data_IF_986662410520
#
_entry.id   IF_986662410520
#
_cell.length_a   1.000
_cell.length_b   1.000
_cell.length_c   1.000
_cell.angle_alpha   90.00
_cell.angle_beta   90.00
_cell.angle_gamma   90.00
#
_symmetry.space_group_name_H-M   'P 1'
#
loop_
_entity.id
_entity.type
_entity.pdbx_description
1 polymer ?
#
# COMPACT_ATOMS: atom_id res chain seq x y z
N UNK A 1 37.65 -6.68 0.61
CA UNK A 1 36.54 -7.42 0.28
C UNK A 1 35.08 -6.95 -0.10
N UNK A 2 34.70 -6.94 -1.14
CA UNK A 2 33.10 -6.59 -1.22
C UNK A 2 32.23 -7.18 -0.66
N UNK A 3 31.74 -6.50 0.50
CA UNK A 3 30.30 -6.56 1.43
C UNK A 3 29.29 -7.17 0.22
N UNK A 4 29.08 -8.10 0.27
CA UNK A 4 27.90 -8.77 -1.10
C UNK A 4 26.09 -8.22 -0.48
N UNK A 5 25.96 -7.09 -1.56
CA UNK A 5 24.75 -6.59 -1.85
C UNK A 5 23.70 -7.28 -1.10
N UNK A 6 22.73 -7.31 0.16
CA UNK A 6 21.57 -8.21 0.08
C UNK A 6 20.31 -7.13 -0.62
N UNK A 7 19.68 -8.27 -1.23
CA UNK A 7 18.59 -8.19 -2.25
C UNK A 7 17.28 -8.07 -1.73
N UNK A 8 16.64 -7.30 -1.66
CA UNK A 8 15.17 -6.45 -1.49
C UNK A 8 14.18 -7.25 -2.64
N UNK A 9 13.27 -7.99 -3.55
CA UNK A 9 12.36 -7.67 -4.33
C UNK A 9 11.37 -7.55 -3.53
N UNK A 10 10.87 -6.66 -4.77
CA UNK A 10 9.37 -5.67 -4.50
C UNK A 10 8.39 -6.24 -5.35
N UNK A 11 7.38 -7.07 -4.50
CA UNK A 11 6.97 -7.62 -5.57
C UNK A 11 5.34 -7.00 -5.40
N UNK A 12 5.58 -6.14 -6.32
CA UNK A 12 4.00 -5.64 -7.21
C UNK A 12 4.34 -4.88 -8.19
N UNK A 13 3.83 -4.98 -9.29
CA UNK A 13 3.89 -4.72 -10.74
C UNK A 13 3.13 -3.04 -10.31
N UNK A 14 2.68 -2.71 -8.84
CA UNK A 14 1.62 -0.77 -9.39
C UNK A 14 2.83 -0.35 -9.21
N UNK A 15 3.48 0.47 -10.47
CA UNK A 15 4.47 1.68 -10.26
C UNK A 15 3.94 2.69 -9.02
N UNK A 16 3.31 3.05 -8.43
CA UNK A 16 2.72 3.99 -7.97
C UNK A 16 3.36 3.23 -5.87
N UNK A 17 3.09 2.06 -6.20
CA UNK A 17 3.56 1.33 -4.59
C UNK A 17 5.15 1.13 -4.76
N UNK A 18 5.75 1.24 -5.72
CA UNK A 18 7.11 1.19 -6.29
C UNK A 18 7.63 2.08 -5.62
N UNK A 19 7.18 3.40 -6.22
CA UNK A 19 7.82 5.04 -6.11
C UNK A 19 8.07 4.76 -4.00
N UNK A 20 6.70 4.91 -4.12
CA UNK A 20 6.00 4.67 -2.27
C UNK A 20 7.54 4.21 -1.69
N UNK A 21 7.35 2.66 -1.87
CA UNK A 21 8.24 1.46 -1.29
C UNK A 21 9.79 2.70 -1.38
N UNK A 22 10.13 2.99 -2.79
CA UNK A 22 11.64 3.31 -2.61
C UNK A 22 11.69 4.83 -2.37
N UNK A 23 10.94 5.42 -1.77
CA UNK A 23 11.19 6.88 -1.37
C UNK A 23 11.00 6.46 0.21
N UNK A 24 10.20 5.65 0.79
CA UNK A 24 9.98 5.61 2.04
C UNK A 24 11.18 4.86 2.85
N UNK A 25 11.88 3.71 2.31
CA UNK A 25 12.84 2.98 2.44
C UNK A 25 14.31 3.71 2.53
N UNK A 26 14.14 4.46 1.17
CA UNK A 26 15.79 4.92 0.77
C UNK A 26 16.79 4.49 0.79
N UNK A 27 17.62 4.96 0.29
CA UNK A 27 18.84 4.44 0.52
C UNK A 27 19.55 3.41 1.71
N UNK A 28 19.59 2.49 2.23
CA UNK A 28 20.30 1.66 2.99
C UNK A 28 21.34 0.86 2.94
N UNK A 29 22.11 0.90 3.41
CA UNK A 29 23.76 0.66 3.01
C UNK A 29 23.72 -1.07 3.52
N UNK A 30 24.38 -1.71 2.73
CA UNK A 30 24.15 -3.01 1.97
C UNK A 30 22.91 -3.73 1.28
N UNK A 31 21.91 -2.56 1.00
CA UNK A 31 20.80 -3.59 0.32
C UNK A 31 20.72 -3.02 -1.01
N UNK A 32 20.39 -3.61 -1.53
CA UNK A 32 19.77 -3.38 -3.25
C UNK A 32 17.86 -3.63 -3.51
N UNK A 33 17.03 -2.84 -3.64
CA UNK A 33 15.71 -2.66 -3.74
C UNK A 33 15.54 -2.93 -5.24
N UNK A 34 14.84 -4.22 -5.52
CA UNK A 34 14.69 -4.64 -7.19
C UNK A 34 13.32 -4.58 -7.44
N UNK A 35 12.60 -4.03 -8.39
CA UNK A 35 10.93 -4.62 -8.61
C UNK A 35 10.99 -5.85 -9.36
N UNK A 36 9.81 -6.26 -9.27
CA UNK A 36 9.54 -7.36 -10.40
C UNK A 36 9.66 -7.28 -11.98
N UNK A 37 10.14 -8.50 -12.83
CA UNK A 37 10.25 -7.89 -13.65
C UNK A 37 9.06 -7.33 -14.19
N UNK A 38 8.54 -6.35 -15.46
CA UNK A 38 7.78 -5.88 -15.79
C UNK A 38 6.10 -6.99 -16.58
N UNK A 39 7.16 -8.32 -16.71
CA UNK A 39 6.09 -9.19 -17.75
C UNK A 39 5.75 -10.36 -16.60
N UNK A 40 6.48 -10.20 -15.28
CA UNK A 40 5.94 -11.08 -14.23
C UNK A 40 4.46 -11.27 -13.88
N UNK A 41 4.08 -12.37 -14.42
CA UNK A 41 2.32 -13.07 -13.94
C UNK A 41 2.15 -12.60 -12.77
N UNK A 42 0.71 -11.74 -12.76
CA UNK A 42 0.05 -11.80 -11.20
C UNK A 42 -0.43 -13.03 -11.10
N UNK A 43 -0.62 -13.15 -9.54
CA UNK A 43 -1.21 -14.09 -9.06
C UNK A 43 -2.93 -14.22 -8.12
N UNK A 44 -3.59 -14.60 -8.27
CA UNK A 44 -4.75 -14.69 -7.47
C UNK A 44 -4.66 -13.81 -6.55
N UNK A 45 -5.16 -13.17 -6.07
CA UNK A 45 -5.38 -12.56 -4.44
C UNK A 45 -6.56 -13.07 -3.87
N UNK A 46 -6.80 -14.75 -3.32
CA UNK A 46 -8.08 -15.20 -3.19
C UNK A 46 -8.16 -14.92 -1.08
N UNK A 47 -7.70 -14.31 -0.64
CA UNK A 47 -7.26 -14.15 0.84
C UNK A 47 -8.79 -12.64 1.04
N UNK A 48 -9.17 -13.09 2.21
CA UNK A 48 -10.22 -12.29 2.78
C UNK A 48 -9.61 -10.98 3.15
N UNK A 49 -8.29 -11.00 3.38
CA UNK A 49 -7.57 -10.08 4.36
C UNK A 49 -6.62 -9.00 3.58
N UNK A 50 -6.27 -7.53 3.72
CA UNK A 50 -4.79 -7.64 3.25
C UNK A 50 -3.59 -8.04 3.87
N UNK A 51 -3.71 -8.69 4.52
CA UNK A 51 -2.79 -9.44 4.69
C UNK A 51 -2.28 -10.76 5.00
N UNK A 52 -3.50 -11.28 4.53
CA UNK A 52 -3.73 -12.87 3.81
C UNK A 52 -2.73 -12.51 1.93
N UNK A 53 -3.27 -11.62 1.95
CA UNK A 53 -3.25 -11.35 0.28
C UNK A 53 -1.66 -10.92 0.26
N UNK A 54 -1.39 -9.65 0.81
CA UNK A 54 0.17 -9.48 1.43
C UNK A 54 1.51 -10.99 1.25
N UNK A 55 1.00 -12.00 2.23
CA UNK A 55 1.49 -12.66 2.68
C UNK A 55 1.21 -14.26 1.14
N UNK A 56 0.47 -14.02 0.44
CA UNK A 56 0.23 -15.33 -0.39
C UNK A 56 0.79 -14.35 -1.39
N UNK A 57 1.52 -13.41 -1.62
CA UNK A 57 2.10 -12.63 -2.83
C UNK A 57 3.14 -12.73 -2.31
N UNK A 58 4.11 -12.28 -0.99
CA UNK A 58 5.21 -12.98 -0.61
C UNK A 58 5.71 -13.94 -0.38
N UNK A 59 4.97 -15.16 -0.44
CA UNK A 59 5.20 -16.46 -0.38
C UNK A 59 6.00 -16.69 -1.57
N UNK A 60 4.88 -16.58 -2.73
CA UNK A 60 4.64 -17.36 -4.40
C UNK A 60 5.78 -16.34 -4.89
N UNK A 61 6.04 -15.44 -4.63
CA UNK A 61 7.24 -14.52 -5.64
C UNK A 61 8.36 -14.65 -5.06
N UNK A 62 8.97 -14.95 -3.46
CA UNK A 62 10.22 -15.46 -2.91
C UNK A 62 10.71 -16.20 -3.51
N UNK A 63 9.76 -17.62 -3.69
CA UNK A 63 9.99 -18.69 -4.14
C UNK A 63 10.58 -18.58 -5.55
N UNK A 64 9.64 -17.71 -6.48
CA UNK A 64 10.37 -17.01 -7.94
C UNK A 64 11.55 -17.07 -8.07
N UNK A 65 11.76 -15.86 -6.97
CA UNK A 65 13.31 -14.37 -7.06
C UNK A 65 14.74 -15.42 -6.15
N UNK A 66 13.99 -16.37 -5.46
CA UNK A 66 15.05 -17.60 -4.76
C UNK A 66 15.78 -16.46 -4.16
N UNK A 67 14.95 -15.41 -3.59
CA UNK A 67 15.65 -14.02 -2.56
C UNK A 67 14.24 -13.53 -1.63
N UNK A 68 15.27 -13.07 -0.59
CA UNK A 68 13.93 -12.23 0.03
C UNK A 68 13.23 -10.86 -0.71
N UNK A 69 11.95 -11.01 -0.41
CA UNK A 69 10.61 -10.45 -1.04
C UNK A 69 9.76 -9.72 -0.44
N UNK A 70 9.64 -8.51 -1.10
CA UNK A 70 8.46 -7.52 0.03
C UNK A 70 6.98 -7.80 -1.06
N UNK A 71 5.86 -8.10 -0.60
CA UNK A 71 4.93 -7.82 -0.64
C UNK A 71 4.33 -7.00 -0.06
N UNK A 72 2.80 -6.30 -0.86
CA UNK A 72 2.41 -5.12 -0.31
C UNK A 72 1.14 -5.33 -0.91
N UNK A 73 -0.04 -5.62 -0.13
CA UNK A 73 -1.58 -5.49 -0.05
C UNK A 73 -2.40 -4.23 0.80
N UNK A 74 -3.11 -3.46 -0.03
CA UNK A 74 -3.47 -2.19 0.33
C UNK A 74 -4.49 -1.61 0.10
N UNK A 75 -5.51 -0.93 0.78
CA UNK A 75 -6.81 -0.48 0.64
C UNK A 75 -7.57 0.34 1.09
N UNK A 76 -8.57 0.45 0.89
CA UNK A 76 -9.34 1.59 1.38
C UNK A 76 -10.61 1.04 1.82
N UNK A 77 -11.32 1.14 2.99
CA UNK A 77 -12.08 0.51 3.59
C UNK A 77 -13.15 1.84 4.22
N UNK A 78 -14.28 1.76 3.77
CA UNK A 78 -15.36 2.95 4.35
C UNK A 78 -16.75 2.60 4.72
N UNK A 79 -16.91 3.03 6.21
CA UNK A 79 -18.04 2.37 7.19
C UNK A 79 -19.21 2.23 6.27
N UNK A 80 -19.84 3.73 5.79
CA UNK A 80 -20.89 3.91 5.04
C UNK A 80 -20.92 3.18 3.81
N UNK A 81 -20.00 2.25 3.44
CA UNK A 81 -20.62 1.22 2.03
C UNK A 81 -20.02 -0.30 3.13
N UNK A 82 -20.22 -0.72 4.10
CA UNK A 82 -20.12 -1.51 4.85
C UNK A 82 -18.90 -2.32 4.90
N UNK A 83 -17.53 -1.52 4.68
CA UNK A 83 -16.23 -1.99 4.26
C UNK A 83 -15.49 -1.85 2.97
N UNK A 84 -16.58 -1.93 1.89
CA UNK A 84 -16.24 -1.41 0.44
C UNK A 84 -15.50 -0.34 0.08
N UNK A 85 -14.55 -0.57 -0.76
CA UNK A 85 -13.85 -1.74 -2.08
C UNK A 85 -13.18 -2.82 -0.96
N UNK A 86 -12.61 -2.69 0.16
CA UNK A 86 -11.73 -2.96 1.23
C UNK A 86 -10.61 -3.87 -0.04
N UNK A 87 -10.34 -5.13 0.04
CA UNK A 87 -9.48 -6.28 -0.66
C UNK A 87 -9.55 -5.87 -1.66
N UNK A 88 -10.87 -5.05 -2.29
CA UNK A 88 -11.53 -5.34 -4.35
C UNK A 88 -10.76 -3.55 -4.64
N UNK A 89 -9.83 -3.06 -3.77
CA UNK A 89 -9.65 -1.49 -3.59
C UNK A 89 -9.23 -1.44 -4.87
N UNK A 90 -8.59 -2.33 -5.71
CA UNK A 90 -7.85 -2.09 -6.77
C UNK A 90 -8.41 -2.42 -8.34
N UNK A 91 -9.50 -3.05 -8.11
CA UNK A 91 -10.46 -3.44 -8.97
C UNK A 91 -11.64 -3.30 -8.90
N UNK A 92 -12.31 -1.57 -8.20
CA UNK A 92 -13.60 -1.92 -7.92
C UNK A 92 -13.75 -0.70 -8.55
N UNK A 93 -13.39 -0.20 -10.05
CA UNK A 93 -13.85 0.10 -11.11
C UNK A 93 -12.32 -0.36 -12.25
N UNK A 94 -12.43 0.27 -13.54
CA UNK A 94 -11.67 -0.32 -14.79
C UNK A 94 -10.22 0.44 -14.71
N UNK A 95 -10.78 2.00 -13.82
CA UNK A 95 -8.83 2.53 -13.90
C UNK A 95 -9.54 3.60 -12.15
N UNK A 96 -8.16 4.22 -12.20
CA UNK A 96 -8.48 4.82 -11.20
C UNK A 96 -9.52 6.38 -10.92
N UNK A 97 -9.91 6.77 -11.92
CA UNK A 97 -10.55 7.84 -11.99
C UNK A 97 -12.02 7.36 -11.87
N UNK A 98 -12.35 6.51 -12.56
CA UNK A 98 -13.42 5.49 -12.11
C UNK A 98 -13.30 4.85 -10.72
N UNK A 99 -12.83 4.46 -10.21
CA UNK A 99 -13.09 4.19 -8.84
C UNK A 99 -13.38 5.30 -7.91
N UNK A 100 -12.81 6.42 -7.87
CA UNK A 100 -12.85 7.45 -7.04
C UNK A 100 -14.43 8.12 -7.32
N UNK A 101 -15.16 8.09 -8.75
CA UNK A 101 -16.04 8.41 -8.82
C UNK A 101 -17.35 7.71 -8.76
N UNK A 102 -17.03 6.23 -8.67
CA UNK A 102 -18.21 4.86 -7.74
C UNK A 102 -17.76 4.97 -6.64
N UNK A 103 -16.87 5.52 -5.57
CA UNK A 103 -16.93 5.43 -4.23
C UNK A 103 -17.55 7.40 -4.03
N UNK A 104 -17.35 8.32 -4.31
CA UNK A 104 -17.83 9.87 -4.31
C UNK A 104 -19.46 9.34 -4.97
N UNK A 105 -19.64 9.01 -5.87
CA UNK A 105 -21.25 8.48 -5.78
C UNK A 105 -22.31 7.97 -4.73
N UNK A 106 -21.33 6.19 -4.34
CA UNK A 106 -21.72 5.55 -3.21
C UNK A 106 -22.10 6.58 -1.88
N UNK A 107 -21.42 7.30 -2.11
CA UNK A 107 -21.18 8.37 -0.76
C UNK A 107 -22.28 9.26 -0.83
N UNK A 108 -22.43 9.88 -2.11
CA UNK A 108 -23.70 11.05 -2.21
C UNK A 108 -24.50 11.25 -1.31
N UNK A 109 -25.04 10.23 -0.50
CA UNK A 109 -25.93 10.15 0.20
C UNK A 109 -25.95 10.50 1.96
N UNK A 110 -24.33 10.02 1.70
CA UNK A 110 -23.92 9.96 2.97
C UNK A 110 -23.62 11.00 3.94
N UNK A 111 -24.41 11.37 4.95
CA UNK A 111 -23.82 12.90 5.62
C UNK A 111 -22.57 12.96 6.14
N UNK A 112 -22.59 14.23 6.40
CA UNK A 112 -20.87 14.31 6.71
C UNK A 112 -21.19 14.07 8.67
N UNK A 113 -19.92 13.36 9.23
CA UNK A 113 -20.19 12.53 10.09
C UNK A 113 -20.20 11.21 9.91
N UNK A 114 -20.51 10.97 9.21
CA UNK A 114 -20.58 9.31 8.46
C UNK A 114 -19.99 8.87 7.35
N UNK A 115 -18.82 9.89 7.14
CA UNK A 115 -17.53 9.37 5.98
C UNK A 115 -16.68 9.05 6.56
N UNK A 116 -16.79 8.49 7.20
CA UNK A 116 -15.48 7.77 8.18
C UNK A 116 -14.84 6.62 7.00
N UNK A 117 -13.80 6.75 6.89
CA UNK A 117 -12.86 5.56 6.08
C UNK A 117 -11.42 5.29 6.81
N UNK A 118 -10.99 4.31 6.44
CA UNK A 118 -9.99 3.68 6.69
C UNK A 118 -8.74 3.36 5.51
N UNK A 119 -7.84 3.61 5.53
CA UNK A 119 -6.69 3.27 4.63
C UNK A 119 -5.79 2.40 5.03
N UNK A 120 -5.46 1.03 4.85
CA UNK A 120 -4.75 -0.03 5.29
C UNK A 120 -3.66 -0.24 4.67
N UNK A 121 -2.59 -0.55 4.95
CA UNK A 121 -1.64 -1.06 4.17
C UNK A 121 -0.94 -2.36 5.34
N UNK A 122 -1.13 -3.77 4.76
CA UNK A 122 -0.03 -5.04 5.21
C UNK A 122 1.02 -5.29 4.11
N UNK A 123 2.15 -5.21 4.82
CA UNK A 123 3.24 -5.87 4.04
C UNK A 123 3.56 -6.93 4.73
N UNK A 124 4.02 -7.88 3.72
CA UNK A 124 4.56 -9.40 3.92
C UNK A 124 6.00 -9.49 3.46
N UNK A 125 7.37 -10.08 4.43
CA UNK A 125 8.55 -10.37 3.67
C UNK A 125 8.92 -11.81 3.71
N UNK A 126 8.99 -12.78 2.87
CA UNK A 126 9.47 -13.71 2.96
C UNK A 126 10.59 -13.91 2.45
N UNK A 127 11.02 -15.59 2.23
CA UNK A 127 12.41 -15.73 1.81
C UNK A 127 12.16 -17.74 1.45
N UNK A 128 12.31 -17.46 0.18
CA UNK A 128 11.94 -19.28 -0.24
C UNK A 128 10.88 -19.81 -0.30
N UNK A 129 9.57 -18.80 0.01
CA UNK A 129 8.15 -19.57 0.09
C UNK A 129 8.02 -19.46 1.17
N UNK A 130 8.94 -18.82 2.10
CA UNK A 130 8.25 -19.31 3.86
C UNK A 130 8.51 -17.70 4.45
N UNK A 131 7.42 -17.16 5.11
CA UNK A 131 7.35 -15.82 5.98
C UNK A 131 8.12 -15.55 6.74
N UNK A 132 8.84 -14.77 7.23
CA UNK A 132 9.69 -14.37 7.89
C UNK A 132 9.23 -12.92 8.86
N UNK A 133 8.20 -12.09 8.16
CA UNK A 133 8.07 -10.86 8.97
C UNK A 133 6.87 -10.14 8.21
N UNK A 134 6.14 -9.62 8.74
CA UNK A 134 4.27 -9.26 8.55
C UNK A 134 4.23 -7.99 9.72
N UNK A 135 3.46 -6.89 8.68
CA UNK A 135 2.85 -6.02 9.71
C UNK A 135 1.39 -5.68 8.94
N UNK A 136 0.97 -5.09 9.77
CA UNK A 136 0.14 -4.66 9.27
C UNK A 136 -0.44 -2.51 10.04
N UNK A 137 -0.62 -1.57 9.48
CA UNK A 137 -0.72 -0.29 9.82
C UNK A 137 -2.01 -0.40 8.75
N UNK A 138 -2.80 0.92 9.50
CA UNK A 138 -3.94 1.71 9.21
C UNK A 138 -3.47 3.36 9.26
N UNK A 139 -4.57 4.19 8.56
CA UNK A 139 -4.69 5.58 8.89
C UNK A 139 -6.15 5.66 8.56
N UNK A 140 -6.56 6.49 9.82
CA UNK A 140 -8.10 6.77 9.84
C UNK A 140 -8.15 8.13 8.88
N UNK A 141 -9.41 8.41 8.50
CA UNK A 141 -9.81 10.14 7.67
C UNK A 141 -11.05 9.85 6.98
N UNK A 142 -11.22 10.36 6.38
CA UNK A 142 -12.78 10.54 5.85
C UNK A 142 -12.87 10.65 4.68
N UNK A 143 -13.97 10.28 3.62
CA UNK A 143 -14.18 10.62 2.03
C UNK A 143 -14.68 11.75 2.01
N UNK A 144 -13.71 12.67 0.70
CA UNK A 144 -13.93 14.13 1.07
C UNK A 144 -15.61 14.35 -0.50
N UNK A 145 -15.58 14.89 -0.20
CA UNK A 145 -17.03 15.60 -1.16
C UNK A 145 -16.51 15.78 -2.56
N UNK A 146 -14.92 15.94 -2.83
CA UNK A 146 -14.98 16.21 -3.97
C UNK A 146 -13.26 15.90 -4.14
N UNK A 147 -12.42 15.35 -5.18
CA UNK A 147 -11.12 15.68 -5.64
C UNK A 147 -10.48 16.28 -4.96
N UNK A 148 -8.92 16.62 -4.36
CA UNK A 148 -8.34 17.32 -4.21
C UNK A 148 -7.09 17.18 -4.32
N UNK A 149 -5.78 17.62 -4.30
CA UNK A 149 -4.34 17.28 -4.94
C UNK A 149 -4.65 16.28 -5.97
N UNK A 150 -3.13 16.18 -5.89
CA UNK A 150 -2.47 15.82 -7.50
C UNK A 150 -1.43 14.52 -7.23
N UNK A 151 -0.94 14.61 -5.85
CA UNK A 151 0.49 13.73 -5.67
C UNK A 151 -0.52 12.58 -5.35
N UNK A 152 0.37 11.22 -5.46
CA UNK A 152 -0.33 9.88 -4.44
C UNK A 152 -0.47 9.38 -6.07
N UNK A 153 -1.49 8.64 -5.18
CA UNK A 153 -2.57 7.27 -6.41
C UNK A 153 -3.71 6.91 -5.40
N UNK A 154 -4.33 6.12 -6.11
CA UNK A 154 -5.74 5.38 -6.09
C UNK A 154 -6.78 6.55 -5.53
N UNK A 155 -6.68 6.37 -4.55
CA UNK A 155 -8.15 7.34 -3.59
C UNK A 155 -7.58 8.12 -2.85
N UNK A 156 -6.17 8.44 -3.30
CA UNK A 156 -5.49 10.02 -2.58
C UNK A 156 -6.43 10.99 -2.60
N UNK A 157 -6.66 11.47 -3.95
CA UNK A 157 -7.30 12.64 -3.73
C UNK A 157 -8.76 12.55 -2.90
N UNK A 158 -9.51 12.02 -2.37
CA UNK A 158 -10.80 11.90 -1.58
C UNK A 158 -10.52 11.34 -0.42
N UNK A 159 -9.46 11.17 -0.02
CA UNK A 159 -9.06 10.22 1.25
C UNK A 159 -8.18 11.43 2.21
N UNK A 160 -9.45 12.27 3.08
CA UNK A 160 -9.31 13.35 3.60
C UNK A 160 -8.57 13.27 5.12
N UNK A 161 -7.64 13.96 5.62
CA UNK A 161 -7.30 13.73 6.77
C UNK A 161 -7.70 14.75 7.86
N UNK A 162 -8.74 14.76 8.63
CA UNK A 162 -9.77 15.92 9.58
C UNK A 162 -8.87 16.56 10.09
N UNK A 163 -7.93 16.18 10.61
CA UNK A 163 -6.63 17.00 11.57
C UNK A 163 -5.52 18.17 10.88
N UNK A 164 -5.67 17.88 9.35
CA UNK A 164 -5.50 18.66 9.08
C UNK A 164 -5.59 19.46 7.55
N UNK A 165 -7.28 18.98 7.52
CA UNK A 165 -8.30 19.68 6.17
C UNK A 165 -7.73 19.51 5.15
N UNK A 166 -6.47 18.45 5.47
CA UNK A 166 -6.24 18.37 3.56
C UNK A 166 -6.32 16.60 3.12
N UNK A 167 -6.15 16.66 1.69
CA UNK A 167 -5.79 14.83 1.69
C UNK A 167 -5.03 14.10 1.52
N UNK A 168 -4.90 13.22 1.35
CA UNK A 168 -3.26 12.31 0.97
C UNK A 168 -2.81 12.85 -0.16
N UNK A 169 -3.37 13.34 -1.26
CA UNK A 169 -3.02 13.89 -2.40
C UNK A 169 -2.73 15.32 -1.97
N UNK A 170 -2.70 15.89 -1.39
CA UNK A 170 -2.10 17.29 -1.39
C UNK A 170 -1.28 17.33 -0.17
N UNK A 171 -0.55 15.83 0.33
CA UNK A 171 0.30 15.79 1.27
C UNK A 171 2.21 15.66 0.37
N UNK A 172 2.99 16.44 0.45
CA UNK A 172 4.28 16.24 -0.36
C UNK A 172 5.03 14.72 -0.20
N UNK A 173 5.68 14.09 -0.53
CA UNK A 173 6.38 12.74 -0.38
C UNK A 173 6.47 12.12 1.46
N UNK A 174 7.40 13.71 1.72
CA UNK A 174 7.73 13.27 3.21
C UNK A 174 6.82 13.07 4.16
N UNK A 175 5.65 14.03 4.13
CA UNK A 175 4.72 14.36 5.17
C UNK A 175 3.72 12.82 4.83
N UNK A 176 4.00 12.20 3.42
CA UNK A 176 2.90 11.37 3.05
C UNK A 176 3.75 10.34 3.21
N UNK A 177 4.85 9.53 3.40
CA UNK A 177 5.56 8.87 3.94
C UNK A 177 5.80 8.72 5.98
N UNK A 178 5.21 10.32 6.66
CA UNK A 178 5.61 9.66 7.46
C UNK A 178 3.77 9.16 8.23
N UNK A 179 2.77 10.28 7.59
CA UNK A 179 1.48 10.11 7.89
C UNK A 179 0.50 8.79 7.21
N UNK A 180 0.90 8.30 6.06
CA UNK A 180 0.09 6.76 5.95
C UNK A 180 0.30 6.08 6.10
N UNK A 181 -0.44 4.96 6.44
CA UNK A 181 -0.56 3.62 6.11
C UNK A 181 0.62 2.53 5.38
N UNK A 182 1.26 2.65 4.94
CA UNK A 182 2.24 2.42 3.90
C UNK A 182 3.34 2.86 4.48
N UNK A 183 3.47 4.42 4.27
CA UNK A 183 4.65 5.12 4.78
C UNK A 183 5.08 4.22 6.70
N UNK A 184 4.53 4.45 7.07
CA UNK A 184 4.09 3.37 9.06
C UNK A 184 4.68 2.36 9.05
N UNK A 185 3.93 1.07 7.65
CA UNK A 185 4.44 0.19 7.94
C UNK A 185 6.05 0.29 6.94
N UNK A 186 6.31 0.57 6.39
CA UNK A 186 7.59 0.56 5.73
C UNK A 186 8.74 0.92 6.79
N UNK A 187 8.35 2.01 7.74
CA UNK A 187 9.44 2.27 8.44
C UNK A 187 9.98 0.92 9.48
N UNK A 188 8.59 0.16 9.81
CA UNK A 188 8.69 -0.51 10.52
C UNK A 188 9.70 -2.06 10.12
N UNK A 189 9.73 -2.12 8.63
CA UNK A 189 10.07 -2.93 7.77
C UNK A 189 11.96 -2.33 7.57
N UNK A 190 12.17 -1.00 7.72
CA UNK A 190 13.16 -0.87 7.90
C UNK A 190 14.17 -0.82 8.90
N UNK A 191 13.41 -0.83 10.43
CA UNK A 191 13.88 -1.03 11.31
C UNK A 191 14.21 -2.82 11.49
N UNK A 192 12.98 -3.66 10.99
CA UNK A 192 13.70 -4.85 10.69
C UNK A 192 15.11 -5.16 9.70
N UNK A 193 14.70 -4.62 9.13
CA UNK A 193 15.72 -4.66 7.70
C UNK A 193 17.34 -4.32 8.43
N UNK A 194 17.29 -3.98 8.92
CA UNK A 194 18.11 -2.71 9.50
C UNK A 194 19.03 -3.95 10.95
N UNK A 195 17.77 -4.53 11.71
CA UNK A 195 18.34 -5.05 13.22
C UNK A 195 19.00 -6.47 12.54
N UNK A 196 19.33 -7.25 11.27
CA UNK A 196 19.93 -8.21 11.19
C UNK A 196 21.19 -7.62 10.04
#
# INVERSE_FOLDING_TARGET
>A
MMLRMRRLVIATTNPGKVIEIRSALGEMAGWSLEALPPDTRSIEETGSTFLENAMLKAEHYSQLAGSLTLADDSGLWVRALGGRPGVHSSRYAENPGARIQRVLGEMKSVPDGRRDAVFYCALAVAKRGKIIWTVQRDVVGVIAHAPSGSEGFGYDPVFLLPDLNRTMADLNTDDKNRLSARGKALAELRKFLLSD
#
